data_IF_294973606013
#
_entry.id   IF_294973606013
#
_cell.length_a   1.000
_cell.length_b   1.000
_cell.length_c   1.000
_cell.angle_alpha   90.00
_cell.angle_beta   90.00
_cell.angle_gamma   90.00
#
_symmetry.space_group_name_H-M   'P 1'
#
loop_
_entity.id
_entity.type
_entity.pdbx_description
1 polymer ?
#
# COMPACT_ATOMS: atom_id res chain seq x y z
N UNK A 1 -23.34 -13.32 -38.92
CA UNK A 1 -24.18 -12.91 -37.97
C UNK A 1 -23.92 -13.47 -36.18
N UNK A 2 -23.52 -15.39 -36.53
CA UNK A 2 -23.10 -16.14 -35.09
C UNK A 2 -21.80 -15.60 -34.59
N UNK A 3 -20.83 -14.70 -35.67
CA UNK A 3 -19.53 -14.41 -34.89
C UNK A 3 -19.67 -12.64 -34.44
N UNK A 4 -20.57 -12.36 -35.16
CA UNK A 4 -21.30 -10.86 -34.06
C UNK A 4 -21.94 -11.08 -32.86
N UNK A 5 -22.18 -12.17 -32.59
CA UNK A 5 -23.29 -12.37 -31.24
C UNK A 5 -22.58 -12.83 -30.47
N UNK A 6 -21.29 -13.67 -30.71
CA UNK A 6 -20.27 -14.37 -29.76
C UNK A 6 -18.85 -13.16 -29.25
N UNK A 7 -19.33 -12.00 -30.25
CA UNK A 7 -17.91 -11.17 -29.70
C UNK A 7 -18.75 -10.73 -28.92
N UNK A 8 -19.86 -10.05 -29.16
CA UNK A 8 -21.08 -9.18 -28.02
C UNK A 8 -21.04 -9.68 -26.47
N UNK A 9 -20.78 -11.25 -26.87
CA UNK A 9 -21.44 -12.03 -25.42
C UNK A 9 -19.52 -11.76 -24.75
N UNK A 10 -18.83 -12.04 -25.61
CA UNK A 10 -17.56 -11.89 -24.61
C UNK A 10 -17.18 -10.74 -23.85
N UNK A 11 -17.70 -9.31 -25.11
CA UNK A 11 -17.57 -8.02 -24.48
C UNK A 11 -18.29 -7.73 -23.31
N UNK A 12 -19.16 -8.12 -23.19
CA UNK A 12 -20.16 -8.43 -21.75
C UNK A 12 -19.35 -9.40 -20.68
N UNK A 13 -18.76 -10.06 -20.91
CA UNK A 13 -18.19 -11.21 -19.81
C UNK A 13 -17.12 -10.47 -19.48
N UNK A 14 -15.88 -9.91 -20.01
CA UNK A 14 -14.89 -9.04 -19.53
C UNK A 14 -15.45 -7.82 -18.30
N UNK A 15 -16.48 -7.22 -18.98
CA UNK A 15 -17.26 -5.95 -18.41
C UNK A 15 -17.27 -6.51 -17.12
N UNK A 16 -18.09 -7.94 -17.33
CA UNK A 16 -18.67 -8.19 -15.84
C UNK A 16 -17.52 -8.71 -15.07
N UNK A 17 -16.20 -9.30 -15.52
CA UNK A 17 -15.40 -9.77 -14.37
C UNK A 17 -14.67 -8.63 -13.98
N UNK A 18 -14.31 -7.64 -14.91
CA UNK A 18 -13.55 -6.36 -14.17
C UNK A 18 -14.12 -6.29 -12.69
N UNK A 19 -14.77 -5.88 -12.35
CA UNK A 19 -15.24 -5.14 -10.63
C UNK A 19 -15.00 -6.33 -9.62
N UNK A 20 -14.99 -8.15 -10.46
CA UNK A 20 -14.35 -9.06 -9.64
C UNK A 20 -12.92 -9.32 -9.14
N UNK A 21 -12.34 -9.02 -10.89
CA UNK A 21 -10.55 -9.08 -10.18
C UNK A 21 -9.95 -7.87 -9.53
N UNK A 22 -10.98 -6.44 -9.22
CA UNK A 22 -10.28 -5.21 -8.81
C UNK A 22 -10.43 -6.02 -7.22
N UNK A 23 -11.72 -6.32 -6.89
CA UNK A 23 -12.63 -7.02 -5.43
C UNK A 23 -11.25 -7.85 -5.07
N UNK A 24 -11.08 -8.62 -5.48
CA UNK A 24 -9.91 -9.96 -5.31
C UNK A 24 -8.65 -9.28 -5.08
N UNK A 25 -8.52 -8.02 -5.82
CA UNK A 25 -6.98 -7.59 -5.52
C UNK A 25 -7.47 -6.60 -3.93
N UNK A 26 -8.20 -6.18 -4.06
CA UNK A 26 -8.17 -5.18 -2.74
C UNK A 26 -8.28 -6.49 -1.48
N UNK A 27 -8.60 -7.59 -1.58
CA UNK A 27 -8.63 -8.94 -0.83
C UNK A 27 -7.19 -9.19 -0.23
N UNK A 28 -6.15 -9.24 -1.25
CA UNK A 28 -5.16 -10.17 -1.18
C UNK A 28 -4.27 -8.90 -1.09
N UNK A 29 -4.54 -8.08 -0.06
CA UNK A 29 -3.31 -7.18 0.59
C UNK A 29 -3.28 -7.65 2.29
N UNK A 30 -2.10 -6.84 2.34
CA UNK A 30 -1.80 -6.57 3.66
C UNK A 30 -2.08 -5.45 4.02
N UNK A 31 -2.06 -4.93 5.79
CA UNK A 31 -2.12 -3.57 6.06
C UNK A 31 -1.14 -3.58 7.24
N UNK A 32 -0.39 -2.45 7.33
CA UNK A 32 0.53 -2.17 8.56
C UNK A 32 0.06 -0.72 9.09
N UNK A 33 -0.24 -0.61 10.10
CA UNK A 33 -0.23 0.58 11.10
C UNK A 33 0.92 1.57 11.40
N UNK A 34 1.07 2.60 10.99
CA UNK A 34 2.56 3.23 11.30
C UNK A 34 1.67 4.55 12.41
N UNK A 35 2.74 4.21 13.68
CA UNK A 35 2.21 5.35 14.24
C UNK A 35 3.28 6.52 14.64
N UNK A 36 3.23 7.75 14.44
CA UNK A 36 4.06 8.82 14.81
C UNK A 36 3.46 9.51 15.70
N UNK A 37 4.62 9.89 16.44
CA UNK A 37 4.99 10.33 17.34
C UNK A 37 4.31 12.27 17.75
N UNK A 38 3.93 12.43 16.61
CA UNK A 38 3.35 13.89 16.43
C UNK A 38 2.69 13.74 15.10
N UNK A 39 2.12 14.77 15.09
CA UNK A 39 1.34 15.13 13.59
C UNK A 39 2.10 15.41 12.93
N UNK A 40 2.23 15.07 11.08
CA UNK A 40 2.90 15.18 10.45
C UNK A 40 2.36 15.49 9.11
N UNK A 41 3.07 16.29 8.34
CA UNK A 41 2.91 17.12 7.62
C UNK A 41 2.20 16.43 6.24
N UNK A 42 1.30 16.45 5.71
CA UNK A 42 0.41 15.81 4.09
C UNK A 42 1.34 16.27 3.00
N UNK A 43 2.39 16.60 3.20
CA UNK A 43 3.03 16.61 1.74
C UNK A 43 3.71 15.84 1.42
N UNK A 44 4.03 14.62 2.20
CA UNK A 44 4.61 13.23 1.56
C UNK A 44 4.48 11.72 2.47
N UNK A 45 3.43 12.14 2.98
CA UNK A 45 3.22 10.97 4.17
C UNK A 45 1.63 9.98 2.92
N UNK A 46 1.13 11.17 2.41
CA UNK A 46 0.67 10.16 1.15
C UNK A 46 1.54 9.32 -0.57
N UNK A 47 2.74 9.70 -0.12
CA UNK A 47 3.80 9.01 -1.33
C UNK A 47 3.96 7.46 -0.79
N UNK A 48 3.48 6.70 -1.36
CA UNK A 48 3.80 5.54 -1.29
C UNK A 48 5.42 5.07 -1.75
N UNK A 49 6.40 6.13 -2.59
CA UNK A 49 7.85 5.84 -2.57
C UNK A 49 8.56 6.32 -0.92
N UNK A 50 8.40 6.88 -0.31
CA UNK A 50 8.30 7.33 1.15
C UNK A 50 8.71 5.94 1.75
N UNK A 51 7.82 4.94 1.89
CA UNK A 51 7.91 3.79 2.45
C UNK A 51 8.63 2.56 1.63
N UNK A 52 9.66 1.90 2.32
CA UNK A 52 10.07 0.77 1.74
C UNK A 52 9.71 -0.47 2.31
N UNK A 53 9.19 -1.15 1.93
CA UNK A 53 9.16 -2.41 2.97
C UNK A 53 10.30 -4.03 2.51
N UNK A 54 10.98 -4.62 2.56
CA UNK A 54 11.52 -5.67 2.89
C UNK A 54 11.02 -6.50 3.65
N UNK A 55 11.24 -7.81 2.52
CA UNK A 55 10.94 -9.08 3.95
C UNK A 55 12.82 -9.86 4.16
N UNK A 56 12.29 -10.73 4.82
CA UNK A 56 13.98 -11.31 5.69
C UNK A 56 14.75 -11.90 4.47
N UNK A 57 13.96 -12.33 3.39
CA UNK A 57 14.99 -12.57 2.40
C UNK A 57 15.39 -11.68 1.01
N UNK A 58 15.13 -10.24 1.65
CA UNK A 58 15.61 -9.06 1.01
C UNK A 58 14.70 -8.98 -0.10
N UNK A 59 13.81 -9.32 -0.34
CA UNK A 59 12.92 -9.11 -1.33
C UNK A 59 11.89 -8.02 -0.98
N UNK A 60 12.41 -6.93 -1.89
CA UNK A 60 11.03 -5.59 -1.69
C UNK A 60 9.51 -6.30 -2.16
N UNK A 61 8.66 -5.48 -1.05
CA UNK A 61 7.68 -5.95 -1.58
C UNK A 61 6.73 -4.54 -1.76
N UNK A 62 5.87 -4.26 -2.61
CA UNK A 62 4.79 -3.19 -3.05
C UNK A 62 4.17 -2.92 -1.92
N UNK A 63 4.30 -1.51 -1.91
CA UNK A 63 2.75 -0.83 -0.96
C UNK A 63 2.06 -0.07 -1.57
N UNK A 64 1.05 -0.57 -2.05
CA UNK A 64 0.26 0.13 -3.16
C UNK A 64 -0.32 1.08 -2.87
N UNK A 65 -0.87 1.66 -1.69
CA UNK A 65 -1.74 3.32 -0.72
C UNK A 65 -1.09 3.57 0.72
N UNK A 66 -1.10 4.34 0.70
CA UNK A 66 -1.28 5.22 1.89
C UNK A 66 -2.50 5.66 2.57
N UNK A 67 -3.11 5.43 3.36
CA UNK A 67 -4.49 6.17 4.22
C UNK A 67 -3.78 6.74 5.44
N UNK A 68 -4.40 7.94 5.50
CA UNK A 68 -4.28 8.75 6.60
C UNK A 68 -5.43 8.39 8.01
N UNK A 69 -4.91 8.36 8.59
CA UNK A 69 -5.68 8.41 10.18
C UNK A 69 -6.25 9.68 10.41
N UNK A 70 -7.01 9.96 11.27
CA UNK A 70 -7.55 11.35 12.12
C UNK A 70 -6.50 11.87 12.64
N UNK A 71 -6.40 13.38 12.45
CA UNK A 71 -4.93 13.94 13.15
C UNK A 71 -3.70 13.77 12.48
N UNK A 72 -3.21 13.20 11.77
CA UNK A 72 -2.30 12.85 10.33
C UNK A 72 -1.29 12.50 11.52
N UNK A 73 -1.65 11.57 12.68
CA UNK A 73 -0.46 11.13 13.67
C UNK A 73 -0.06 9.37 12.99
N UNK A 74 -0.93 8.83 12.32
CA UNK A 74 -0.62 7.44 11.83
C UNK A 74 -1.25 7.05 10.11
N UNK A 75 -0.14 6.45 9.88
CA UNK A 75 -1.23 6.01 8.37
C UNK A 75 -0.77 4.61 8.13
N UNK A 76 -1.66 3.94 7.19
CA UNK A 76 -2.16 2.54 6.78
C UNK A 76 -2.03 2.49 5.55
N UNK A 77 -0.88 1.13 5.43
CA UNK A 77 -0.15 0.76 4.58
C UNK A 77 -0.56 -0.07 3.51
N UNK A 78 -1.09 -0.35 2.26
CA UNK A 78 -2.12 -1.08 1.71
C UNK A 78 -0.64 -1.83 1.20
N UNK A 79 -0.04 -3.38 1.32
CA UNK A 79 0.69 -3.99 1.02
C UNK A 79 0.58 -5.36 0.27
N UNK A 80 1.52 -5.58 -0.80
CA UNK A 80 1.26 -7.29 -0.95
C UNK A 80 0.98 -7.85 0.17
N UNK A 81 0.00 -9.06 -0.23
CA UNK A 81 -0.02 -10.27 1.01
C UNK A 81 1.42 -10.38 1.41
N UNK A 82 1.57 -10.36 2.73
CA UNK A 82 2.40 -11.07 3.59
C UNK A 82 2.19 -12.41 3.40
N UNK A 83 3.66 -12.78 3.97
CA UNK A 83 3.61 -14.59 3.76
C UNK A 83 3.95 -15.00 5.13
N UNK A 84 2.63 -15.57 5.79
CA UNK A 84 2.92 -16.41 7.44
C UNK A 84 4.63 -16.85 7.61
N UNK A 85 5.22 -16.42 9.15
CA UNK A 85 6.43 -16.84 9.40
C UNK A 85 7.94 -16.07 8.80
N UNK A 86 6.99 -15.13 7.89
CA UNK A 86 8.20 -14.14 7.49
C UNK A 86 8.69 -12.90 8.53
N UNK A 87 9.52 -12.27 8.58
CA UNK A 87 9.87 -10.79 9.37
C UNK A 87 9.67 -9.80 8.08
N UNK A 88 9.47 -8.65 8.13
CA UNK A 88 9.66 -7.67 7.41
C UNK A 88 10.02 -6.50 7.80
N UNK A 89 10.69 -5.27 7.54
CA UNK A 89 11.37 -4.06 7.71
C UNK A 89 10.46 -3.04 7.02
N UNK A 90 9.80 -1.99 7.83
CA UNK A 90 9.73 -0.77 7.11
C UNK A 90 10.81 0.31 7.26
N UNK A 91 11.00 1.03 5.98
CA UNK A 91 12.17 2.06 6.15
C UNK A 91 11.55 3.54 5.15
N UNK A 92 11.37 4.53 6.20
CA UNK A 92 10.27 5.39 5.99
C UNK A 92 11.69 6.14 5.55
N UNK A 93 11.33 7.50 4.85
CA UNK A 93 12.31 8.48 4.42
C UNK A 93 11.39 9.98 3.80
N UNK A 94 11.54 10.78 4.21
CA UNK A 94 11.21 11.97 3.31
C UNK A 94 10.18 12.50 3.95
N UNK A 95 9.55 12.37 5.04
CA UNK A 95 8.29 12.59 5.71
C UNK A 95 8.83 14.14 6.68
N UNK A 96 7.88 15.05 6.97
CA UNK A 96 7.89 15.76 7.65
C UNK A 96 6.93 16.15 8.80
N UNK A 97 7.28 16.60 9.88
CA UNK A 97 5.97 16.87 10.93
C UNK A 97 5.53 18.22 10.58
N UNK A 98 4.23 18.85 11.36
CA UNK A 98 3.41 19.78 10.86
C UNK A 98 4.32 21.14 10.98
N UNK A 99 5.00 21.06 11.75
CA UNK A 99 6.66 21.90 12.46
C UNK A 99 7.53 22.82 11.23
N UNK A 100 7.47 21.53 10.13
CA UNK A 100 8.37 21.23 8.99
C UNK A 100 9.86 20.84 9.19
N UNK A 101 9.97 20.17 11.00
CA UNK A 101 11.11 19.04 10.87
C UNK A 101 10.95 17.91 10.06
N UNK A 102 12.12 17.44 9.65
CA UNK A 102 12.45 15.99 8.78
C UNK A 102 12.28 14.60 9.62
N UNK A 103 11.80 14.05 9.52
CA UNK A 103 12.21 12.53 10.41
C UNK A 103 12.91 11.77 9.37
N UNK A 104 14.08 10.99 10.20
CA UNK A 104 15.49 10.65 10.23
C UNK A 104 15.27 10.01 9.11
N UNK A 105 16.03 10.52 8.10
CA UNK A 105 16.32 9.30 7.20
C UNK A 105 16.27 8.47 7.80
N UNK A 106 16.24 7.36 6.59
CA UNK A 106 16.06 5.58 6.44
C UNK A 106 15.54 5.47 8.26
N UNK A 107 14.67 5.86 8.68
CA UNK A 107 13.83 5.28 9.93
C UNK A 107 13.84 3.82 9.86
N UNK A 108 13.95 3.03 10.51
CA UNK A 108 13.94 1.88 10.32
C UNK A 108 13.19 0.67 11.43
N UNK A 109 11.87 0.55 11.44
CA UNK A 109 11.04 -0.60 12.20
C UNK A 109 10.74 -1.62 10.86
N UNK A 110 11.18 -2.82 12.28
CA UNK A 110 10.80 -3.88 12.21
C UNK A 110 9.34 -4.90 12.49
N UNK A 111 9.07 -5.48 12.19
CA UNK A 111 7.60 -5.87 11.83
C UNK A 111 7.44 -7.34 11.60
N UNK A 112 6.15 -7.86 11.72
CA UNK A 112 5.91 -9.48 11.37
C UNK A 112 4.81 -9.49 11.00
#
# INVERSE_FOLDING_TARGET
>A
MLKLFQISFLLILLTFLSPELFAQQMSDTSRVLVKFNEPMSRDGIFNTDNYTIFRDDETQIAVYKVGVVAGDTAVVLYTEKYVPESSYKLIINNLRDKAGNIISENHKLAFY
#
